data_IF_669159485466
#
_entry.id   IF_669159485466
#
_cell.length_a   1.000
_cell.length_b   1.000
_cell.length_c   1.000
_cell.angle_alpha   90.00
_cell.angle_beta   90.00
_cell.angle_gamma   90.00
#
_symmetry.space_group_name_H-M   'P 1'
#
loop_
_entity.id
_entity.type
_entity.pdbx_description
1 polymer ?
#
# COMPACT_ATOMS: atom_id res chain seq x y z
N UNK A 1 -10.65 -7.86 28.99
CA UNK A 1 -10.68 -6.81 27.69
C UNK A 1 -10.41 -6.97 26.44
N UNK A 2 -11.61 -6.97 25.38
CA UNK A 2 -11.32 -7.23 24.19
C UNK A 2 -12.10 -6.56 23.31
N UNK A 3 -11.48 -5.89 22.44
CA UNK A 3 -12.45 -5.22 21.44
C UNK A 3 -12.45 -5.72 20.21
N UNK A 4 -13.43 -6.00 19.64
CA UNK A 4 -13.80 -6.38 18.11
C UNK A 4 -14.41 -5.32 17.69
N UNK A 5 -13.91 -4.76 16.92
CA UNK A 5 -14.94 -3.70 16.01
C UNK A 5 -15.47 -4.01 14.98
N UNK A 6 -16.64 -4.40 15.20
CA UNK A 6 -17.36 -5.23 13.62
C UNK A 6 -17.80 -3.54 13.24
N UNK A 7 -17.77 -3.52 11.71
CA UNK A 7 -18.30 -2.08 11.60
C UNK A 7 -19.34 -2.91 10.48
N UNK A 8 -20.64 -2.67 10.69
CA UNK A 8 -22.11 -3.21 10.14
C UNK A 8 -22.18 -1.43 9.51
N UNK A 9 -22.48 -1.60 8.02
CA UNK A 9 -22.76 -0.76 7.14
C UNK A 9 -24.12 -0.78 6.86
N UNK A 10 -25.21 -1.15 7.42
CA UNK A 10 -26.17 -0.11 6.91
C UNK A 10 -26.04 1.57 7.05
N UNK A 11 -26.40 1.71 6.09
CA UNK A 11 -26.79 3.51 5.88
C UNK A 11 -27.03 3.39 4.46
N UNK A 12 -28.62 3.60 4.56
CA UNK A 12 -29.12 3.73 3.51
C UNK A 12 -28.42 5.60 2.84
N UNK A 13 -27.78 5.06 1.33
CA UNK A 13 -27.25 6.44 1.32
C UNK A 13 -28.63 7.51 0.43
N UNK A 14 -29.09 8.18 0.93
CA UNK A 14 -29.91 8.90 0.22
C UNK A 14 -29.34 9.72 -1.17
N UNK A 15 -29.89 8.95 -1.83
CA UNK A 15 -29.77 9.48 -3.33
C UNK A 15 -29.87 11.34 -3.43
N UNK A 16 -28.99 11.87 -3.98
CA UNK A 16 -29.40 13.32 -4.05
C UNK A 16 -30.45 12.86 -5.55
N UNK A 17 -31.34 12.93 -5.63
CA UNK A 17 -32.12 13.45 -6.67
C UNK A 17 -31.88 15.16 -6.62
N UNK A 18 -30.71 15.02 -7.94
CA UNK A 18 -30.85 16.24 -8.16
C UNK A 18 -32.30 16.15 -9.12
N UNK A 19 -32.80 17.23 -9.49
CA UNK A 19 -34.16 17.78 -10.10
C UNK A 19 -34.26 17.44 -11.74
N UNK A 20 -34.90 15.90 -11.67
CA UNK A 20 -35.43 15.43 -13.17
C UNK A 20 -35.73 16.40 -14.08
N UNK A 21 -34.81 16.75 -14.79
CA UNK A 21 -34.58 17.11 -16.23
C UNK A 21 -34.99 16.20 -16.67
N UNK A 22 -35.64 16.47 -17.70
CA UNK A 22 -36.01 15.25 -19.36
C UNK A 22 -34.75 14.51 -19.67
N UNK A 23 -34.53 13.15 -19.17
CA UNK A 23 -33.54 12.90 -19.88
C UNK A 23 -34.16 12.71 -21.44
N UNK A 24 -32.91 13.53 -22.18
CA UNK A 24 -32.75 13.38 -23.74
C UNK A 24 -32.15 11.74 -24.05
N UNK A 25 -33.24 11.49 -25.25
CA UNK A 25 -32.75 10.03 -25.56
C UNK A 25 -30.94 10.10 -25.90
N UNK A 26 -30.63 11.14 -26.04
CA UNK A 26 -28.67 11.68 -26.07
C UNK A 26 -27.98 11.32 -24.78
N UNK A 27 -28.82 10.83 -23.65
CA UNK A 27 -28.35 10.68 -22.10
C UNK A 27 -28.30 8.93 -22.14
N UNK A 28 -29.17 8.44 -22.77
CA UNK A 28 -28.98 6.85 -22.92
C UNK A 28 -27.96 6.30 -23.29
N UNK A 29 -27.26 6.61 -24.36
CA UNK A 29 -26.13 6.40 -24.59
C UNK A 29 -24.89 6.79 -24.01
N UNK A 30 -25.05 8.12 -23.66
CA UNK A 30 -23.36 8.35 -22.32
C UNK A 30 -24.02 7.50 -21.08
N UNK A 31 -24.84 7.35 -20.65
CA UNK A 31 -25.26 6.18 -19.47
C UNK A 31 -24.90 4.83 -19.77
N UNK A 32 -25.28 4.17 -20.71
CA UNK A 32 -24.50 2.88 -21.38
C UNK A 32 -23.07 2.61 -21.73
N UNK A 33 -22.85 3.91 -21.97
CA UNK A 33 -20.96 4.26 -21.93
C UNK A 33 -20.81 4.01 -20.89
N UNK A 34 -20.87 4.65 -19.65
CA UNK A 34 -20.52 4.24 -18.42
C UNK A 34 -21.09 3.05 -17.60
N UNK A 35 -22.02 2.16 -18.22
CA UNK A 35 -22.43 0.97 -17.83
C UNK A 35 -21.53 0.02 -18.13
N UNK A 36 -20.95 0.66 -19.23
CA UNK A 36 -19.75 -0.28 -20.32
C UNK A 36 -18.82 -0.69 -19.48
N UNK A 37 -18.44 0.21 -18.84
CA UNK A 37 -16.72 -0.03 -18.34
C UNK A 37 -17.09 -0.50 -16.90
N UNK A 38 -18.23 -0.99 -16.27
CA UNK A 38 -18.39 -1.63 -15.01
C UNK A 38 -18.28 -3.11 -15.07
N UNK A 39 -18.09 -3.92 -16.13
CA UNK A 39 -17.74 -4.94 -16.42
C UNK A 39 -16.81 -5.82 -17.67
N UNK A 40 -15.50 -4.86 -17.73
CA UNK A 40 -14.68 -6.11 -18.28
C UNK A 40 -14.53 -7.30 -17.00
N UNK A 41 -15.60 -7.80 -17.18
CA UNK A 41 -14.96 -9.72 -16.47
C UNK A 41 -13.88 -10.21 -17.27
N UNK A 42 -13.16 -9.61 -18.22
CA UNK A 42 -12.21 -10.33 -18.71
C UNK A 42 -10.78 -10.59 -18.38
N UNK A 43 -10.13 -10.19 -17.55
CA UNK A 43 -9.16 -10.02 -16.21
C UNK A 43 -9.28 -11.16 -15.30
N UNK A 44 -9.57 -12.42 -16.15
CA UNK A 44 -9.62 -13.84 -15.05
C UNK A 44 -8.38 -14.38 -14.67
N UNK A 45 -7.41 -13.43 -14.88
CA UNK A 45 -6.29 -13.68 -14.56
C UNK A 45 -6.28 -14.27 -12.79
N UNK A 46 -6.46 -15.08 -12.31
CA UNK A 46 -5.82 -15.45 -10.77
C UNK A 46 -5.21 -14.05 -9.96
N UNK A 47 -5.61 -13.17 -9.92
CA UNK A 47 -4.74 -12.17 -8.72
C UNK A 47 -3.42 -12.78 -7.71
N UNK A 48 -3.06 -12.69 -8.02
CA UNK A 48 -1.73 -13.22 -6.72
C UNK A 48 -2.24 -12.92 -5.81
N UNK A 49 -2.25 -13.68 -5.03
CA UNK A 49 -2.79 -13.45 -2.96
C UNK A 49 -1.51 -12.38 -2.69
N UNK A 50 -1.87 -10.93 -2.01
CA UNK A 50 -1.30 -9.96 -1.50
C UNK A 50 -0.23 -11.21 -0.33
N UNK A 51 1.12 -10.61 -0.26
CA UNK A 51 1.75 -11.31 1.05
C UNK A 51 1.44 -10.79 2.44
N UNK A 52 1.34 -11.28 3.31
CA UNK A 52 0.66 -10.92 4.63
C UNK A 52 2.40 -10.71 5.37
N UNK A 53 2.36 -9.11 5.75
CA UNK A 53 3.54 -9.28 6.62
C UNK A 53 3.15 -9.87 8.04
N UNK A 54 4.53 -10.01 8.27
CA UNK A 54 4.65 -10.85 9.96
C UNK A 54 5.33 -9.52 10.72
N UNK A 55 4.97 -9.30 12.04
CA UNK A 55 5.84 -8.47 12.82
C UNK A 55 7.43 -9.36 12.53
N UNK A 56 7.67 -10.12 12.48
CA UNK A 56 9.75 -10.27 12.47
C UNK A 56 10.08 -9.75 10.77
N UNK A 57 8.93 -10.12 10.15
CA UNK A 57 9.09 -9.45 8.57
C UNK A 57 9.46 -8.17 8.58
N UNK A 58 8.39 -8.13 9.28
CA UNK A 58 8.29 -5.95 9.17
C UNK A 58 9.47 -5.79 10.36
N UNK A 59 10.11 -5.91 11.38
CA UNK A 59 11.45 -5.56 11.95
C UNK A 59 12.62 -6.05 10.63
N UNK A 60 12.90 -6.81 10.29
CA UNK A 60 14.05 -7.14 8.81
C UNK A 60 13.59 -6.12 7.84
N UNK A 61 12.21 -5.68 7.83
CA UNK A 61 11.94 -4.45 6.84
C UNK A 61 12.28 -3.19 7.09
N UNK A 62 12.34 -2.87 8.42
CA UNK A 62 12.83 -1.89 9.47
C UNK A 62 14.94 -1.67 9.03
N UNK A 63 15.31 -2.89 9.68
CA UNK A 63 16.83 -2.69 9.39
C UNK A 63 17.40 -2.72 8.19
N UNK A 64 16.75 -3.11 7.58
CA UNK A 64 17.38 -3.37 5.77
C UNK A 64 16.96 -1.70 4.93
N UNK A 65 15.79 -1.08 5.50
CA UNK A 65 15.89 0.41 5.73
C UNK A 65 16.35 1.24 6.01
N UNK A 66 17.06 0.84 7.24
CA UNK A 66 18.13 1.33 7.56
C UNK A 66 19.54 1.41 7.42
N UNK A 67 19.63 0.26 6.67
CA UNK A 67 21.24 -0.06 5.94
C UNK A 67 21.17 0.25 4.71
N UNK A 68 20.27 0.37 3.79
CA UNK A 68 19.96 0.33 2.35
C UNK A 68 19.25 1.80 2.29
N UNK A 69 18.76 2.68 2.57
CA UNK A 69 17.92 3.37 2.87
C UNK A 69 16.65 2.97 1.73
N UNK A 70 16.19 4.03 0.35
CA UNK A 70 14.96 3.50 -0.52
C UNK A 70 15.13 2.70 -1.61
N UNK A 71 15.93 2.01 -0.94
CA UNK A 71 16.50 0.78 -1.98
C UNK A 71 15.78 -0.29 -2.07
N UNK A 72 14.58 -0.21 -2.46
CA UNK A 72 13.62 -1.77 -2.37
C UNK A 72 13.81 -2.87 -2.88
N UNK A 73 14.92 -3.11 -4.04
CA UNK A 73 15.67 -4.27 -4.47
C UNK A 73 16.67 -5.07 -3.97
N UNK A 74 17.40 -4.18 -2.69
CA UNK A 74 18.13 -4.74 -1.76
C UNK A 74 17.76 -5.12 -0.91
N UNK A 75 16.40 -4.42 0.22
CA UNK A 75 15.71 -4.65 0.90
C UNK A 75 14.91 -5.86 0.59
N UNK A 76 14.16 -5.99 -0.71
CA UNK A 76 13.62 -7.45 -0.81
C UNK A 76 14.64 -8.59 -1.34
N UNK A 77 15.94 -8.27 -1.17
CA UNK A 77 17.10 -9.18 -1.44
C UNK A 77 17.62 -9.81 0.18
N UNK A 78 17.69 -8.53 1.08
CA UNK A 78 18.20 -9.04 2.36
C UNK A 78 17.06 -9.71 2.85
N UNK A 79 15.64 -9.66 2.88
CA UNK A 79 14.87 -10.44 3.55
C UNK A 79 14.63 -11.40 2.96
N UNK A 80 15.06 -11.98 1.63
CA UNK A 80 15.14 -13.45 1.06
C UNK A 80 13.88 -14.45 1.33
N UNK A 81 12.85 -13.57 1.30
CA UNK A 81 11.02 -14.27 0.95
C UNK A 81 10.71 -14.63 0.28
N UNK A 82 10.77 -15.93 -0.36
CA UNK A 82 10.38 -15.89 -1.85
C UNK A 82 9.04 -15.04 -2.20
N UNK A 83 7.98 -14.86 -1.44
CA UNK A 83 7.13 -14.05 -1.70
C UNK A 83 7.31 -12.38 -2.13
N UNK A 84 7.99 -11.78 -1.41
CA UNK A 84 8.54 -10.69 -0.88
C UNK A 84 9.21 -10.12 -2.27
N UNK A 85 8.95 -9.57 -3.54
CA UNK A 85 9.41 -9.12 -4.52
C UNK A 85 9.43 -7.47 -4.04
N UNK A 86 10.23 -6.68 -5.32
CA UNK A 86 10.59 -5.34 -4.71
C UNK A 86 8.92 -4.55 -4.93
N UNK A 87 8.43 -4.62 -5.72
CA UNK A 87 6.45 -4.06 -5.81
C UNK A 87 6.27 -4.44 -4.55
N UNK A 88 6.52 -5.78 -3.76
CA UNK A 88 5.56 -5.59 -2.15
C UNK A 88 6.53 -5.00 -1.42
N UNK A 89 7.83 -4.75 -1.56
CA UNK A 89 8.54 -3.90 -0.46
C UNK A 89 8.22 -2.57 -0.82
N UNK A 90 8.02 -1.76 -2.00
CA UNK A 90 7.44 -1.04 -2.30
C UNK A 90 6.39 -0.26 -1.64
N UNK A 91 5.02 -1.38 -1.61
CA UNK A 91 3.75 -1.47 -1.21
C UNK A 91 3.73 -1.20 -0.06
N UNK A 92 4.68 -1.74 1.20
CA UNK A 92 4.85 -1.73 2.46
C UNK A 92 5.53 -0.49 2.77
N UNK A 93 6.36 0.35 2.34
CA UNK A 93 6.49 1.53 2.11
C UNK A 93 6.14 2.39 2.27
N UNK A 94 5.16 2.15 0.90
CA UNK A 94 3.99 3.26 1.13
C UNK A 94 3.31 3.17 2.51
N UNK A 95 2.89 1.88 3.11
CA UNK A 95 1.59 2.00 3.64
C UNK A 95 2.35 2.03 5.19
N UNK A 96 3.30 2.04 5.58
CA UNK A 96 4.62 2.10 6.68
C UNK A 96 4.66 3.63 6.74
N UNK A 97 4.88 4.49 5.49
CA UNK A 97 5.20 5.69 5.46
C UNK A 97 3.47 6.48 5.77
N UNK A 98 2.74 5.99 5.65
CA UNK A 98 1.12 6.82 6.15
C UNK A 98 0.77 6.23 7.49
N UNK A 99 1.20 4.63 7.90
CA UNK A 99 0.67 4.53 9.25
C UNK A 99 1.89 4.54 10.51
N UNK A 100 3.03 4.80 10.24
CA UNK A 100 3.88 4.67 10.86
C UNK A 100 5.24 5.46 10.53
N UNK A 101 4.76 7.00 10.49
CA UNK A 101 5.89 7.66 9.60
C UNK A 101 7.13 8.20 9.95
N UNK A 102 7.12 7.54 11.40
CA UNK A 102 7.96 8.86 12.83
C UNK A 102 9.09 7.14 12.75
N UNK A 103 8.72 5.91 12.24
CA UNK A 103 9.70 4.89 12.64
C UNK A 103 10.55 4.71 11.08
N UNK A 104 9.94 5.07 9.82
CA UNK A 104 10.30 5.05 8.70
C UNK A 104 10.91 6.64 8.51
N UNK A 105 11.04 7.62 9.48
CA UNK A 105 12.14 8.58 8.92
C UNK A 105 13.50 8.30 10.14
N UNK A 106 13.30 7.52 11.01
CA UNK A 106 13.82 7.16 12.50
C UNK A 106 14.73 5.56 11.71
N UNK A 107 14.41 4.83 11.03
CA UNK A 107 15.15 4.05 9.67
C UNK A 107 15.70 4.68 9.04
N UNK A 108 15.30 5.94 8.18
CA UNK A 108 15.90 6.63 7.06
C UNK A 108 17.03 7.56 7.89
N UNK A 109 17.11 8.03 9.01
CA UNK A 109 17.76 8.59 9.76
C UNK A 109 19.48 7.99 9.53
N UNK A 110 19.82 8.55 8.97
CA UNK A 110 21.34 8.03 8.61
C UNK A 110 22.38 8.35 10.71
N UNK A 111 22.42 6.58 10.75
CA UNK A 111 23.29 6.62 11.98
C UNK A 111 24.22 7.32 11.59
N UNK A 112 25.02 8.69 11.61
CA UNK A 112 26.14 9.14 12.41
C UNK A 112 26.93 8.56 13.15
N UNK A 113 27.35 7.15 12.82
CA UNK A 113 28.53 6.62 13.25
C UNK A 113 29.29 7.31 12.09
N UNK A 114 30.10 8.51 12.79
CA UNK A 114 31.39 9.33 12.00
C UNK A 114 31.72 7.76 11.44
N UNK A 115 32.74 7.53 10.50
CA UNK A 115 34.15 6.33 10.62
C UNK A 115 34.57 7.05 12.17
N UNK A 116 35.18 5.81 12.96
CA UNK A 116 36.07 5.93 13.57
C UNK A 116 37.62 6.54 13.04
N UNK A 117 38.16 7.12 12.63
CA UNK A 117 39.09 7.47 11.86
C UNK A 117 40.19 6.48 13.58
N UNK A 118 40.45 6.05 13.72
CA UNK A 118 41.83 4.92 14.10
C UNK A 118 42.80 6.61 13.35
N UNK A 119 43.20 7.15 14.27
CA UNK A 119 44.33 7.98 13.81
C UNK A 119 45.53 7.06 13.63
N UNK A 120 46.00 6.89 12.88
CA UNK A 120 47.60 6.36 12.54
C UNK A 120 48.52 6.99 13.06
N UNK A 121 49.30 6.88 14.65
CA UNK A 121 50.53 7.23 15.15
C UNK A 121 51.63 6.22 14.44
#
# INVERSE_FOLDING_TARGET
>A
MSFSRNYDRNDEGEVCLGYLSEISESDVDYFNCIRSQQKRKSDLRKRHKPYKWHFKDTQMFYTALRKYGANMELIAKEINIKCVDRNVVKLKFKYEQKANSLLIQSAMRKSEVSPIYFGTY
#
